data_IF_031192015655
#
_entry.id   IF_031192015655
#
_cell.length_a   1.000
_cell.length_b   1.000
_cell.length_c   1.000
_cell.angle_alpha   90.00
_cell.angle_beta   90.00
_cell.angle_gamma   90.00
#
_symmetry.space_group_name_H-M   'P 1'
#
loop_
_entity.id
_entity.type
_entity.pdbx_description
1 polymer ?
#
# COMPACT_ATOMS: atom_id res chain seq x y z
N UNK A 1 -35.46 -15.55 -37.28
CA UNK A 1 -34.48 -14.31 -36.36
C UNK A 1 -34.08 -14.48 -35.07
N UNK A 2 -35.01 -15.20 -34.28
CA UNK A 2 -34.50 -15.07 -32.86
C UNK A 2 -33.87 -15.41 -32.26
N UNK A 3 -32.72 -16.09 -32.34
CA UNK A 3 -32.41 -17.05 -31.30
C UNK A 3 -30.55 -16.41 -31.24
N UNK A 4 -30.03 -15.63 -32.28
CA UNK A 4 -28.59 -14.59 -32.49
C UNK A 4 -28.95 -13.45 -32.01
N UNK A 5 -30.27 -13.07 -31.91
CA UNK A 5 -30.20 -11.53 -30.88
C UNK A 5 -29.79 -12.08 -29.36
N UNK A 6 -30.83 -12.84 -28.73
CA UNK A 6 -30.75 -13.66 -27.28
C UNK A 6 -29.74 -13.84 -27.11
N UNK A 7 -28.64 -14.74 -28.04
CA UNK A 7 -27.30 -14.44 -27.21
C UNK A 7 -26.49 -13.54 -27.11
N UNK A 8 -26.62 -12.73 -28.17
CA UNK A 8 -25.82 -11.04 -28.68
C UNK A 8 -25.98 -10.00 -26.65
N UNK A 9 -27.63 -10.22 -26.78
CA UNK A 9 -28.21 -9.70 -25.40
C UNK A 9 -27.45 -10.36 -24.03
N UNK A 10 -27.07 -12.08 -24.23
CA UNK A 10 -26.60 -12.60 -22.62
C UNK A 10 -25.34 -11.96 -22.61
N UNK A 11 -24.11 -11.88 -23.83
CA UNK A 11 -23.02 -11.84 -24.02
C UNK A 11 -22.75 -10.27 -23.36
N UNK A 12 -23.51 -9.80 -23.92
CA UNK A 12 -23.31 -7.93 -23.56
C UNK A 12 -23.83 -7.52 -22.29
N UNK A 13 -24.81 -8.58 -21.69
CA UNK A 13 -25.31 -8.67 -20.50
C UNK A 13 -24.15 -8.76 -19.39
N UNK A 14 -23.54 -10.35 -19.77
CA UNK A 14 -22.09 -10.72 -19.03
C UNK A 14 -20.94 -9.73 -18.76
N UNK A 15 -20.79 -8.76 -19.93
CA UNK A 15 -19.88 -7.92 -20.52
C UNK A 15 -20.29 -6.68 -19.95
N UNK A 16 -21.03 -6.15 -19.30
CA UNK A 16 -21.50 -5.16 -18.44
C UNK A 16 -21.65 -5.37 -16.69
N UNK A 17 -21.80 -6.58 -16.83
CA UNK A 17 -21.53 -7.22 -14.97
C UNK A 17 -19.83 -7.28 -14.93
N UNK A 18 -19.33 -7.28 -15.64
CA UNK A 18 -17.42 -8.07 -15.89
C UNK A 18 -17.30 -6.35 -15.65
N UNK A 19 -18.00 -5.05 -16.71
CA UNK A 19 -17.39 -4.02 -16.55
C UNK A 19 -17.89 -2.96 -15.33
N UNK A 20 -18.71 -3.41 -14.63
CA UNK A 20 -19.56 -2.82 -13.21
C UNK A 20 -19.09 -3.37 -12.31
N UNK A 21 -18.43 -5.04 -12.12
CA UNK A 21 -17.60 -5.17 -11.21
C UNK A 21 -16.32 -4.61 -10.91
N UNK A 22 -15.68 -4.15 -11.62
CA UNK A 22 -14.34 -3.04 -11.89
C UNK A 22 -14.86 -1.56 -11.60
N UNK A 23 -16.07 -0.92 -10.84
CA UNK A 23 -16.15 0.52 -10.41
C UNK A 23 -16.18 0.28 -8.57
N UNK A 24 -15.45 -0.25 -7.96
CA UNK A 24 -14.73 -0.78 -6.73
C UNK A 24 -14.00 0.34 -6.37
N UNK A 25 -15.07 1.75 -6.03
CA UNK A 25 -13.74 2.29 -4.87
C UNK A 25 -12.66 3.46 -4.77
N UNK A 26 -13.13 4.64 -5.54
CA UNK A 26 -11.81 5.64 -5.69
C UNK A 26 -12.34 6.29 -4.53
N UNK A 27 -12.63 5.85 -2.92
CA UNK A 27 -12.53 6.54 -1.77
C UNK A 27 -11.02 7.14 -1.41
N UNK A 28 -10.32 8.63 -1.83
CA UNK A 28 -9.57 9.06 -0.89
C UNK A 28 -9.08 8.57 0.37
N UNK A 29 -10.44 8.57 1.11
CA UNK A 29 -10.32 8.03 2.53
C UNK A 29 -10.56 6.83 2.60
N UNK A 30 -9.43 5.79 3.16
CA UNK A 30 -9.86 4.95 3.78
C UNK A 30 -8.61 3.52 3.39
N UNK A 31 -7.98 3.96 1.97
CA UNK A 31 -6.62 3.12 1.75
C UNK A 31 -5.52 2.69 2.74
N UNK A 32 -5.76 3.42 3.67
CA UNK A 32 -4.19 3.73 4.45
C UNK A 32 -4.97 3.18 5.96
N UNK A 33 -4.01 1.64 6.11
CA UNK A 33 -3.79 1.12 7.84
C UNK A 33 -2.86 0.74 8.03
N UNK A 34 -2.17 0.57 8.99
CA UNK A 34 -1.02 -0.13 9.84
C UNK A 34 -1.55 -1.78 10.63
N UNK A 35 -0.92 -2.75 10.28
CA UNK A 35 -0.73 -3.59 10.65
C UNK A 35 0.01 -4.24 11.90
N UNK A 36 -0.58 -4.09 12.79
CA UNK A 36 0.27 -4.31 14.23
C UNK A 36 0.68 -6.06 14.29
N UNK A 37 1.72 -6.04 13.10
CA UNK A 37 2.70 -7.05 12.93
C UNK A 37 3.96 -6.98 12.92
N UNK A 38 5.23 -7.25 13.89
CA UNK A 38 6.64 -7.12 13.41
C UNK A 38 7.04 -7.71 12.31
N UNK A 39 7.99 -7.23 11.51
CA UNK A 39 8.31 -7.68 10.46
C UNK A 39 9.53 -7.09 9.99
N UNK A 40 10.74 -8.00 9.39
CA UNK A 40 11.96 -7.73 8.33
C UNK A 40 11.08 -6.62 7.22
N UNK A 41 12.02 -5.61 6.93
CA UNK A 41 11.58 -4.78 5.41
C UNK A 41 10.72 -6.04 4.32
N UNK A 42 11.38 -7.09 3.90
CA UNK A 42 11.19 -7.90 2.66
C UNK A 42 9.73 -8.58 3.37
N UNK A 43 9.88 -9.11 4.51
CA UNK A 43 8.64 -10.08 5.01
C UNK A 43 7.44 -8.78 4.89
N UNK A 44 7.41 -7.58 5.21
CA UNK A 44 6.64 -6.82 5.69
C UNK A 44 5.97 -7.04 3.84
N UNK A 45 6.67 -6.61 2.79
CA UNK A 45 6.14 -6.56 1.79
C UNK A 45 5.69 -7.73 1.02
N UNK A 46 6.70 -8.85 1.63
CA UNK A 46 5.82 -9.88 0.95
C UNK A 46 4.98 -10.27 1.33
N UNK A 47 4.31 -10.38 2.67
CA UNK A 47 3.26 -10.32 3.56
C UNK A 47 1.87 -8.93 3.08
N UNK A 48 2.75 -7.76 2.44
CA UNK A 48 1.44 -6.78 2.07
C UNK A 48 1.25 -7.66 0.52
N UNK A 49 1.78 -7.99 -0.45
CA UNK A 49 1.76 -8.13 -1.91
C UNK A 49 1.08 -10.04 -1.74
N UNK A 50 1.00 -10.50 -0.47
CA UNK A 50 -0.07 -11.23 -0.06
C UNK A 50 -1.28 -11.39 -0.36
N UNK A 51 -1.74 -10.26 0.59
CA UNK A 51 -2.62 -9.89 1.15
C UNK A 51 -3.27 -8.57 0.80
N UNK A 52 -2.75 -7.69 0.35
CA UNK A 52 -3.00 -6.26 0.06
C UNK A 52 -2.36 -5.89 -1.49
N UNK A 53 -1.72 -4.75 -1.85
CA UNK A 53 -0.99 -4.24 -2.97
C UNK A 53 0.10 -4.33 -2.72
N UNK A 54 0.81 -3.38 -1.68
CA UNK A 54 2.54 -3.46 -1.45
C UNK A 54 2.30 -2.16 -0.17
N UNK A 55 3.38 -2.83 0.48
CA UNK A 55 3.80 -1.13 1.56
C UNK A 55 3.37 0.14 1.11
N UNK A 56 3.30 0.85 1.72
CA UNK A 56 2.51 2.22 1.40
C UNK A 56 3.60 2.57 0.79
N UNK A 57 3.49 3.75 -0.76
CA UNK A 57 4.01 5.00 -1.03
C UNK A 57 3.25 6.15 -0.70
N UNK A 58 4.33 6.73 -0.03
CA UNK A 58 3.71 8.73 0.39
C UNK A 58 4.13 9.61 -0.46
N UNK A 59 3.28 9.99 -1.55
CA UNK A 59 3.31 10.68 -2.39
C UNK A 59 3.20 12.17 -2.18
N UNK A 60 2.43 12.93 -0.95
CA UNK A 60 2.19 13.83 -0.96
C UNK A 60 1.49 13.76 0.68
N UNK A 61 0.76 15.33 1.15
CA UNK A 61 1.06 15.40 2.38
C UNK A 61 -0.38 15.14 2.78
N UNK A 62 -1.56 14.70 1.83
CA UNK A 62 -2.69 14.11 2.31
C UNK A 62 -2.83 12.57 2.03
N UNK A 63 -1.25 11.95 1.86
CA UNK A 63 -1.18 10.44 2.12
C UNK A 63 -1.13 10.46 3.10
N UNK A 64 0.08 11.44 4.04
CA UNK A 64 0.31 11.40 5.58
C UNK A 64 -0.81 11.75 6.08
N UNK A 65 -1.85 12.65 5.80
CA UNK A 65 -2.84 12.91 6.82
C UNK A 65 -3.85 11.49 6.35
N UNK A 66 -4.15 11.02 5.50
CA UNK A 66 -5.05 9.43 5.77
C UNK A 66 -3.91 8.85 6.57
N UNK A 67 -2.89 8.36 6.19
CA UNK A 67 -2.00 7.52 7.01
C UNK A 67 -2.00 7.54 8.58
N UNK A 68 -1.86 8.99 8.80
CA UNK A 68 -1.67 9.34 10.63
C UNK A 68 -3.57 9.50 10.92
N UNK A 69 -4.05 9.28 10.37
CA UNK A 69 -5.89 9.27 10.78
C UNK A 69 -6.04 7.66 10.84
N UNK A 70 -5.33 6.64 10.54
CA UNK A 70 -5.39 5.41 10.09
C UNK A 70 -4.73 4.78 11.62
N UNK A 71 -4.05 5.79 12.72
CA UNK A 71 -3.35 5.00 13.68
C UNK A 71 -4.69 4.33 14.82
N UNK A 72 -4.27 3.08 15.04
CA UNK A 72 -5.25 2.52 16.30
C UNK A 72 -4.46 2.58 17.31
N UNK A 73 -4.62 2.38 18.57
CA UNK A 73 -4.57 2.29 19.63
C UNK A 73 -3.79 0.82 19.41
N UNK A 74 -2.35 0.65 20.35
CA UNK A 74 -1.85 0.02 20.43
C UNK A 74 -0.02 0.07 19.19
N UNK A 75 -0.95 0.91 18.23
CA UNK A 75 0.24 1.45 17.47
C UNK A 75 1.50 1.73 18.34
N UNK A 76 2.82 0.89 17.78
CA UNK A 76 4.18 1.22 18.64
C UNK A 76 4.91 2.74 18.34
N UNK A 77 4.14 3.48 17.07
CA UNK A 77 4.63 4.75 16.74
C UNK A 77 5.77 4.03 15.60
N UNK A 78 5.89 3.72 15.20
CA UNK A 78 6.87 2.94 13.58
C UNK A 78 6.43 2.04 12.94
N UNK A 79 6.68 2.41 11.60
CA UNK A 79 6.02 1.28 10.53
C UNK A 79 6.96 1.08 9.29
N UNK A 80 7.16 0.18 8.65
CA UNK A 80 7.56 -0.02 7.48
C UNK A 80 6.94 1.21 6.04
N UNK A 81 7.41 1.63 5.32
CA UNK A 81 6.74 2.04 4.05
C UNK A 81 7.71 1.31 2.74
N UNK A 82 7.19 1.87 1.79
CA UNK A 82 7.64 0.73 0.27
C UNK A 82 8.89 1.46 -0.18
N UNK A 83 9.72 2.36 0.73
CA UNK A 83 10.44 3.35 -0.10
C UNK A 83 11.72 2.34 0.52
N UNK A 84 12.73 1.80 -0.36
CA UNK A 84 13.83 1.31 -0.40
C UNK A 84 14.62 1.62 -1.13
N UNK A 85 16.26 1.20 -1.10
CA UNK A 85 17.27 1.28 -2.09
C UNK A 85 18.52 0.33 -1.93
N UNK A 86 18.70 -0.83 -2.74
CA UNK A 86 19.70 -1.31 -2.73
C UNK A 86 21.13 -0.54 -2.57
N UNK A 87 21.34 0.47 -2.51
CA UNK A 87 22.81 1.43 -2.15
C UNK A 87 22.63 2.09 -1.53
N UNK A 88 21.58 2.76 -0.93
CA UNK A 88 21.47 4.09 -0.36
C UNK A 88 21.63 5.49 -1.05
N UNK A 89 22.42 5.42 -1.91
CA UNK A 89 23.00 6.69 -2.41
C UNK A 89 22.11 7.24 -2.76
N UNK A 90 20.67 6.68 -3.36
CA UNK A 90 20.15 7.37 -4.68
C UNK A 90 19.75 8.25 -3.61
N UNK A 91 18.97 8.18 -2.28
CA UNK A 91 18.26 9.11 -1.51
C UNK A 91 18.80 10.42 -1.51
N UNK A 92 20.28 10.13 -1.27
CA UNK A 92 20.95 11.89 -2.10
C UNK A 92 21.03 12.48 -2.92
N UNK A 93 20.42 11.89 -4.43
CA UNK A 93 20.18 12.57 -5.31
C UNK A 93 19.14 13.60 -5.70
N UNK A 94 19.68 14.64 -6.31
CA UNK A 94 18.85 15.58 -6.73
C UNK A 94 17.51 15.17 -7.69
N UNK A 95 18.42 14.67 -8.87
CA UNK A 95 17.96 13.83 -10.09
C UNK A 95 16.41 12.75 -10.05
N UNK A 96 15.87 13.35 -10.57
CA UNK A 96 13.89 12.79 -10.19
C UNK A 96 14.40 11.28 -10.94
N UNK A 97 15.58 11.18 -12.35
CA UNK A 97 15.30 10.09 -12.86
C UNK A 97 16.15 8.77 -12.31
N UNK A 98 16.00 8.93 -10.98
CA UNK A 98 16.66 7.50 -10.11
C UNK A 98 15.37 7.46 -9.23
N UNK A 99 14.33 7.82 -8.95
CA UNK A 99 13.33 8.04 -8.12
C UNK A 99 11.82 7.09 -9.06
N UNK A 100 10.93 6.42 -8.08
CA UNK A 100 9.63 6.27 -8.91
C UNK A 100 8.95 7.29 -8.99
N UNK A 101 7.61 6.95 -9.83
CA UNK A 101 6.97 7.81 -9.77
C UNK A 101 6.02 8.81 -8.31
N UNK A 102 6.17 9.92 -7.97
CA UNK A 102 5.76 10.50 -6.84
C UNK A 102 6.61 10.46 -5.77
N UNK A 103 7.80 9.56 -5.69
CA UNK A 103 8.98 9.74 -4.89
C UNK A 103 10.08 10.66 -4.61
N UNK A 104 10.29 11.36 -5.58
CA UNK A 104 10.44 12.88 -5.59
C UNK A 104 9.50 14.26 -4.84
N UNK A 105 8.42 14.10 -5.25
CA UNK A 105 7.69 14.96 -5.35
C UNK A 105 7.15 15.29 -3.83
N UNK A 106 7.32 14.38 -2.67
CA UNK A 106 6.92 14.29 -1.40
C UNK A 106 8.64 13.60 -0.67
N UNK A 107 9.30 14.30 0.36
CA UNK A 107 10.30 13.61 1.41
C UNK A 107 10.03 14.22 2.61
N UNK A 108 9.83 13.51 3.46
CA UNK A 108 9.60 13.71 5.12
C UNK A 108 10.82 13.30 6.03
N UNK A 109 11.82 12.99 5.53
CA UNK A 109 13.32 12.67 6.44
C UNK A 109 12.81 13.40 7.51
N UNK A 110 13.72 12.76 8.72
CA UNK A 110 13.91 13.46 10.30
C UNK A 110 15.10 14.22 9.94
N UNK A 111 15.35 15.01 10.53
CA UNK A 111 16.99 15.80 10.56
C UNK A 111 17.92 15.24 10.73
N UNK A 112 18.62 15.10 9.83
CA UNK A 112 19.89 14.42 9.25
C UNK A 112 20.14 12.88 8.71
N UNK A 113 18.86 12.58 8.61
CA UNK A 113 18.18 11.82 7.55
C UNK A 113 18.11 12.43 5.97
N UNK A 114 18.12 11.37 4.97
CA UNK A 114 18.74 9.54 5.22
C UNK A 114 20.50 9.99 5.92
N UNK A 115 21.20 9.13 6.68
CA UNK A 115 22.81 9.17 7.09
C UNK A 115 23.37 7.92 7.02
N UNK A 116 22.68 6.67 6.59
CA UNK A 116 23.08 5.55 6.19
C UNK A 116 24.03 5.30 6.94
N UNK A 117 23.32 5.26 8.19
CA UNK A 117 24.91 4.67 9.42
C UNK A 117 25.59 2.81 9.76
N UNK A 118 26.66 3.04 9.92
CA UNK A 118 27.01 1.66 9.48
C UNK A 118 27.21 1.12 7.99
N UNK A 119 26.49 1.73 6.88
CA UNK A 119 26.68 1.39 5.32
C UNK A 119 25.71 0.47 4.81
N UNK A 120 24.51 0.43 5.87
CA UNK A 120 23.25 -0.67 5.84
C UNK A 120 22.14 0.07 5.96
N UNK A 121 21.73 1.05 5.92
CA UNK A 121 20.45 1.43 6.08
C UNK A 121 19.47 1.66 4.90
N UNK A 122 18.89 0.98 4.21
CA UNK A 122 18.96 0.69 3.13
C UNK A 122 16.82 0.25 2.62
N UNK A 123 16.64 0.79 3.79
CA UNK A 123 14.88 0.60 4.11
C UNK A 123 14.54 1.94 5.15
N UNK A 124 12.76 1.89 4.89
CA UNK A 124 12.63 2.97 4.66
C UNK A 124 11.51 3.23 6.21
N UNK A 125 11.45 3.34 7.46
CA UNK A 125 10.32 3.58 8.56
C UNK A 125 9.78 5.12 8.47
N UNK A 126 8.94 5.06 8.63
CA UNK A 126 7.87 5.92 9.21
C UNK A 126 7.76 6.18 10.74
N UNK A 127 8.00 6.98 11.02
CA UNK A 127 8.10 7.06 12.81
C UNK A 127 6.84 8.33 13.07
N UNK A 128 5.50 7.90 13.82
CA UNK A 128 4.63 9.26 14.01
C UNK A 128 5.07 10.23 14.54
N UNK A 129 4.57 11.81 14.48
CA UNK A 129 3.72 12.03 13.15
C UNK A 129 3.21 11.83 12.06
N UNK A 130 4.91 11.52 10.88
CA UNK A 130 5.09 11.01 9.59
C UNK A 130 6.64 11.27 9.10
N UNK A 131 7.61 11.77 10.29
CA UNK A 131 9.16 11.50 10.04
C UNK A 131 9.62 10.25 9.21
N UNK A 132 10.59 10.59 8.47
CA UNK A 132 11.21 8.98 8.14
C UNK A 132 12.86 8.65 8.59
N UNK A 133 12.58 7.73 8.47
CA UNK A 133 14.50 7.11 8.86
C UNK A 133 14.65 5.88 7.72
N UNK A 134 16.27 6.36 7.44
CA UNK A 134 16.38 5.05 6.76
C UNK A 134 17.19 4.05 7.67
N UNK A 135 17.12 2.98 8.20
CA UNK A 135 17.60 1.74 8.78
C UNK A 135 17.33 0.42 8.08
N UNK A 136 18.68 -0.38 8.90
CA UNK A 136 18.77 -1.52 8.26
C UNK A 136 17.90 -2.68 7.73
N UNK A 137 17.48 -3.22 6.84
CA UNK A 137 16.49 -4.35 6.29
C UNK A 137 15.45 -4.78 7.48
N UNK A 138 16.73 -5.32 7.97
CA UNK A 138 16.13 -7.08 9.01
C UNK A 138 16.29 -7.20 10.01
N UNK A 139 15.67 -5.34 10.35
CA UNK A 139 15.04 -4.98 12.21
C UNK A 139 13.77 -5.07 11.74
N UNK A 140 12.86 -5.35 12.76
CA UNK A 140 11.54 -5.58 13.17
C UNK A 140 10.89 -4.25 13.60
N UNK A 141 9.61 -3.89 12.90
CA UNK A 141 8.72 -3.41 12.61
C UNK A 141 7.61 -3.45 12.00
N UNK A 142 6.71 -2.51 12.50
CA UNK A 142 4.90 -2.68 12.41
C UNK A 142 4.73 -2.53 10.74
N UNK A 143 3.61 -2.82 10.31
CA UNK A 143 3.53 -2.42 8.35
C UNK A 143 2.81 -1.42 7.92
N UNK A 144 3.08 -0.08 7.26
CA UNK A 144 1.96 0.58 6.45
C UNK A 144 1.81 -0.15 5.28
N UNK A 145 0.32 0.08 4.95
CA UNK A 145 -0.34 -0.85 4.26
C UNK A 145 -1.01 0.11 3.43
N UNK A 146 -1.03 -0.25 2.00
CA UNK A 146 -2.20 0.41 1.00
C UNK A 146 -3.02 -0.77 1.13
N UNK A 147 -4.49 -0.51 1.87
CA UNK A 147 -5.23 -1.24 1.42
C UNK A 147 -6.20 -0.58 -0.19
N UNK A 148 -6.63 -1.56 -1.02
CA UNK A 148 -7.06 -1.37 -1.91
C UNK A 148 -8.64 -1.58 -1.51
N UNK A 149 -9.68 -0.88 -2.05
CA UNK A 149 -10.78 -0.98 -1.70
C UNK A 149 -11.84 -2.43 -2.53
N UNK A 150 -10.86 -3.47 -2.77
CA UNK A 150 -11.38 -4.73 -3.35
C UNK A 150 -10.79 -6.08 -2.45
N UNK A 151 -11.85 -6.08 -1.56
CA UNK A 151 -11.68 -7.67 -1.04
C UNK A 151 -12.76 -7.58 0.51
N UNK A 152 -13.24 -6.50 1.08
CA UNK A 152 -14.13 -7.18 2.72
C UNK A 152 -15.45 -7.39 1.96
N UNK A 153 -15.48 -6.31 0.45
CA UNK A 153 -17.45 -7.02 0.26
C UNK A 153 -16.79 -7.92 -0.28
N UNK A 154 -15.95 -8.81 -1.44
CA UNK A 154 -16.00 -9.89 -1.90
C UNK A 154 -15.91 -10.84 -0.87
N UNK A 155 -15.07 -11.19 0.02
CA UNK A 155 -15.18 -12.30 1.22
C UNK A 155 -16.39 -12.25 2.15
N UNK A 156 -17.28 -11.43 2.27
CA UNK A 156 -18.38 -11.11 2.63
C UNK A 156 -19.67 -11.87 1.69
N UNK A 157 -19.41 -11.18 0.65
CA UNK A 157 -20.16 -12.04 -0.94
C UNK A 157 -19.71 -13.73 -1.22
N UNK A 158 -18.97 -13.80 -1.15
CA UNK A 158 -18.11 -14.73 -1.19
C UNK A 158 -18.92 -16.27 -0.08
N UNK A 159 -18.80 -16.10 0.94
CA UNK A 159 -19.34 -16.81 2.48
C UNK A 159 -21.03 -16.72 2.02
N UNK A 160 -21.63 -16.30 1.18
CA UNK A 160 -23.35 -16.20 1.33
C UNK A 160 -23.56 -17.49 0.43
N UNK A 161 -22.85 -18.01 -0.19
CA UNK A 161 -23.73 -19.03 -1.51
C UNK A 161 -22.86 -20.55 -1.53
N UNK A 162 -23.15 -21.12 -0.26
CA UNK A 162 -23.09 -22.52 -0.01
C UNK A 162 -24.32 -23.03 0.64
N UNK A 163 -25.57 -22.99 0.70
CA UNK A 163 -26.74 -23.18 1.28
C UNK A 163 -27.90 -22.04 0.31
N UNK A 164 -28.09 -23.29 -0.80
CA UNK A 164 -28.99 -23.50 -1.42
C UNK A 164 -29.10 -25.32 -1.79
N UNK A 165 -29.85 -25.61 -0.77
CA UNK A 165 -30.76 -26.71 -1.02
C UNK A 165 -32.04 -27.17 -1.91
#
# INVERSE_FOLDING_TARGET
EGRYEGAIIVQFKHLIVLIGLCTLCVSPSGHYHFVDIQKSWSEAQSYCRERYLDLVTIRNTEDMYWLNNSVKTGFNGKAWIGLHDENSWRWNLEDPAFYGQGETEYRNWNPVEPNNNGGNELCVEIRMPGNWNDIPCNIHAEIAKLQQCIAESMNKILHINTSCI
#
